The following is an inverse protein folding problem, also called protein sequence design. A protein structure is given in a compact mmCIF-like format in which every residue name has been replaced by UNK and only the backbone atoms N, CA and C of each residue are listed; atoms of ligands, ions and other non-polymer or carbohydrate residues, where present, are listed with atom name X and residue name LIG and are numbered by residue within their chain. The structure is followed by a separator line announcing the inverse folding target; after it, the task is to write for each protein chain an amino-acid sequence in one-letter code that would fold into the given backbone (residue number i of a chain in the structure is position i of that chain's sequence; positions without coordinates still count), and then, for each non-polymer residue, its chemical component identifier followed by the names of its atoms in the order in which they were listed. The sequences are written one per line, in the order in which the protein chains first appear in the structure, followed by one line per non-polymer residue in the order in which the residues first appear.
data_IF_529362833653
#
_entry.id   IF_529362833653
#
_cell.length_a   1.000
_cell.length_b   1.000
_cell.length_c   1.000
_cell.angle_alpha   90.00
_cell.angle_beta   90.00
_cell.angle_gamma   90.00
#
_symmetry.space_group_name_H-M   'P 1'
#
loop_
_entity.id
_entity.type
_entity.pdbx_description
1 polymer ?
#
# COMPACT_ATOMS: atom_id res chain seq x y z
N UNK A 1 11.92 -12.87 -11.10
CA UNK A 1 12.60 -11.40 -10.42
C UNK A 1 10.82 -10.45 -11.04
N UNK A 2 10.23 -10.40 -9.43
CA UNK A 2 9.15 -9.45 -9.99
C UNK A 2 10.23 -7.59 -9.86
N UNK A 3 9.38 -7.02 -10.57
CA UNK A 3 9.40 -5.62 -10.61
C UNK A 3 7.78 -4.90 -10.35
N UNK A 4 8.62 -3.99 -10.03
CA UNK A 4 6.95 -3.15 -9.31
C UNK A 4 7.34 -1.46 -9.69
N UNK A 5 6.97 -1.03 -10.37
CA UNK A 5 6.54 0.40 -11.12
C UNK A 5 5.96 0.89 -10.23
N UNK A 6 6.41 2.06 -9.64
CA UNK A 6 5.12 3.11 -8.20
C UNK A 6 5.66 4.04 -9.13
N UNK A 7 4.32 5.09 -9.53
CA UNK A 7 4.25 6.56 -9.22
C UNK A 7 4.40 7.00 -7.83
N UNK A 8 5.31 7.19 -7.84
CA UNK A 8 5.47 8.60 -6.38
C UNK A 8 4.75 10.04 -6.34
N UNK A 9 3.83 9.89 -5.38
CA UNK A 9 2.63 11.03 -5.41
C UNK A 9 2.32 10.79 -3.63
N UNK A 10 2.05 11.92 -3.04
CA UNK A 10 1.87 11.55 -1.43
C UNK A 10 0.46 11.11 -0.47
N UNK A 11 -0.25 10.63 -2.08
CA UNK A 11 -2.00 10.01 -1.29
C UNK A 11 -1.98 9.24 -2.54
N UNK A 12 -3.39 8.83 -2.30
CA UNK A 12 -3.74 7.90 -3.31
C UNK A 12 -5.21 7.49 -2.82
N UNK A 13 -6.17 7.42 -3.47
CA UNK A 13 -7.64 7.06 -3.52
C UNK A 13 -7.87 5.69 -3.51
N UNK A 14 -8.97 5.37 -2.48
CA UNK A 14 -9.51 3.94 -1.84
C UNK A 14 -9.62 3.18 -2.62
N UNK A 15 -9.31 1.96 -2.35
CA UNK A 15 -9.19 0.98 -3.14
C UNK A 15 -8.04 0.58 -3.81
N UNK A 16 -6.85 1.43 -3.77
CA UNK A 16 -5.81 1.77 -4.74
C UNK A 16 -4.54 0.78 -4.10
N UNK A 17 -3.57 0.10 -4.87
CA UNK A 17 -3.07 -0.21 -4.11
C UNK A 17 -1.18 0.73 -3.97
N UNK A 18 -1.14 0.53 -2.94
CA UNK A 18 -0.10 1.72 -3.11
C UNK A 18 1.19 1.20 -2.29
N UNK A 19 2.94 2.29 -2.35
CA UNK A 19 3.87 1.82 -1.55
C UNK A 19 3.26 2.52 -0.03
N UNK A 20 3.32 2.07 0.77
CA UNK A 20 3.31 2.78 1.61
C UNK A 20 4.23 2.64 3.39
N UNK A 21 4.25 2.92 4.28
CA UNK A 21 4.81 2.51 5.52
C UNK A 21 4.24 2.95 7.05
N UNK A 22 4.37 2.78 7.68
CA UNK A 22 3.16 2.57 9.07
C UNK A 22 4.58 3.13 10.41
N UNK A 23 4.32 4.59 10.70
CA UNK A 23 5.06 4.57 11.92
C UNK A 23 6.53 4.15 12.18
N UNK A 24 7.22 4.43 10.99
CA UNK A 24 8.67 3.91 10.84
C UNK A 24 9.21 2.64 10.83
N UNK A 25 8.01 1.54 10.55
CA UNK A 25 8.55 0.17 9.75
C UNK A 25 8.99 0.71 8.51
N UNK A 26 9.73 -0.70 7.87
CA UNK A 26 9.80 -0.46 6.34
C UNK A 26 8.90 0.06 5.32
N UNK A 27 8.98 0.26 4.36
CA UNK A 27 8.35 0.26 3.02
C UNK A 27 7.44 -0.64 2.86
N UNK A 28 6.26 -1.03 2.65
CA UNK A 28 5.23 -2.21 1.96
C UNK A 28 4.23 -2.22 1.10
N UNK A 29 3.98 -3.39 0.47
CA UNK A 29 3.22 -2.67 -0.80
C UNK A 29 1.63 -3.05 0.40
N UNK A 30 0.90 -2.26 0.08
CA UNK A 30 -0.24 -2.88 0.63
C UNK A 30 -1.73 -2.01 -0.10
N UNK A 31 -2.82 -2.98 -0.17
CA UNK A 31 -4.29 -2.23 -1.13
C UNK A 31 -5.02 -1.28 0.37
N UNK A 32 -4.80 0.06 -0.19
CA UNK A 32 -5.19 0.90 1.08
C UNK A 32 -6.59 1.47 0.85
N UNK A 33 -7.51 0.92 1.93
CA UNK A 33 -9.04 1.44 2.20
C UNK A 33 -8.95 2.82 2.91
N UNK A 34 -9.70 3.77 2.63
CA UNK A 34 -9.75 4.71 3.35
C UNK A 34 -11.31 4.79 4.09
N UNK A 35 -11.25 5.24 5.37
CA UNK A 35 -12.80 5.27 5.68
C UNK A 35 -12.87 6.93 6.95
N UNK A 36 -13.82 6.98 6.99
CA UNK A 36 -13.59 8.54 7.72
C UNK A 36 -12.31 9.38 9.21
N UNK A 37 -12.42 7.85 9.45
CA UNK A 37 -11.48 8.30 10.91
C UNK A 37 -10.31 7.24 10.87
N UNK A 38 -10.32 6.54 9.87
CA UNK A 38 -8.90 5.06 10.04
C UNK A 38 -8.95 4.60 8.63
N UNK A 39 -7.50 4.28 8.48
CA UNK A 39 -6.94 3.85 7.29
C UNK A 39 -7.17 2.30 7.34
N UNK A 40 -7.81 1.11 6.67
CA UNK A 40 -7.50 -0.53 6.37
C UNK A 40 -6.30 -0.56 5.21
N UNK A 41 -5.26 -1.38 5.82
CA UNK A 41 -4.15 -1.72 4.85
C UNK A 41 -4.58 -3.11 4.65
N UNK A 42 -4.59 -3.52 3.70
CA UNK A 42 -4.88 -5.34 2.96
C UNK A 42 -3.42 -5.33 2.18
N UNK A 43 -3.40 -6.65 3.02
CA UNK A 43 -1.88 -7.28 2.57
C UNK A 43 -2.05 -7.61 0.84
N UNK A 44 -1.60 -7.53 -0.29
CA UNK A 44 -1.78 -7.93 -1.14
C UNK A 44 -1.61 -10.02 -1.37
N UNK A 45 -1.33 -10.24 0.22
CA UNK A 45 -1.12 -11.86 -0.58
C UNK A 45 -2.40 -12.15 1.04
N UNK A 46 -3.14 -12.89 0.20
CA UNK A 46 -4.49 -13.06 0.69
C UNK A 46 -4.37 -13.87 2.30
N UNK A 47 -3.37 -14.52 2.43
CA UNK A 47 -2.88 -15.84 4.02
C UNK A 47 -2.96 -14.65 4.89
N UNK A 48 -2.49 -13.39 4.76
CA UNK A 48 -2.52 -12.39 5.90
C UNK A 48 -3.73 -11.78 5.84
N UNK A 49 -3.88 -11.33 7.49
CA UNK A 49 -5.34 -10.25 7.52
C UNK A 49 -5.22 -8.78 7.52
N UNK A 50 -5.63 -7.79 7.22
CA UNK A 50 -5.62 -6.67 7.26
C UNK A 50 -5.68 -6.26 8.73
N UNK A 51 -5.19 -4.86 8.45
CA UNK A 51 -4.99 -4.03 9.11
C UNK A 51 -5.37 -2.77 9.54
N UNK A 52 -5.80 -2.27 10.43
CA UNK A 52 -6.40 -0.96 10.49
C UNK A 52 -5.53 0.15 11.61
N UNK A 53 -5.44 1.49 11.11
CA UNK A 53 -4.76 2.35 11.68
C UNK A 53 -5.21 3.95 11.70
N UNK A 54 -4.76 4.54 12.64
CA UNK A 54 -5.05 5.90 12.09
C UNK A 54 -4.10 6.12 11.14
N UNK A 55 -5.24 7.37 10.29
CA UNK A 55 -4.72 8.30 9.50
C UNK A 55 -3.29 8.89 9.37
N UNK A 56 -3.42 8.84 10.81
CA UNK A 56 -1.65 9.85 10.91
C UNK A 56 -0.70 8.72 11.12
N UNK A 57 -0.93 8.10 11.22
CA UNK A 57 -0.01 6.52 11.39
C UNK A 57 0.23 6.38 9.91
N UNK A 58 -0.02 6.61 8.83
CA UNK A 58 0.41 5.88 7.63
C UNK A 58 0.84 6.96 6.60
N UNK A 59 1.74 6.63 5.85
CA UNK A 59 2.70 7.84 5.17
C UNK A 59 2.65 6.97 3.84
N UNK A 60 1.80 7.42 2.70
CA UNK A 60 1.97 6.97 1.37
C UNK A 60 3.22 7.60 0.63
N UNK A 61 3.87 6.85 -0.06
CA UNK A 61 4.80 6.53 -1.05
C UNK A 61 4.40 7.15 -2.37
N UNK A 62 3.49 6.42 -2.90
CA UNK A 62 3.37 6.13 -4.25
C UNK A 62 2.21 5.13 -4.45
N UNK A 63 1.56 5.21 -6.06
CA UNK A 63 1.26 3.79 -5.85
C UNK A 63 1.28 3.47 -6.85
N UNK A 64 1.08 2.13 -6.51
CA UNK A 64 1.70 0.63 -7.95
C UNK A 64 0.51 0.94 -9.19
N UNK A 65 1.83 1.37 -10.15
CA UNK A 65 1.20 1.33 -11.69
C UNK A 65 1.23 0.26 -12.48
N UNK A 66 2.04 -1.06 -11.97
CA UNK A 66 1.95 -1.65 -12.62
C UNK A 66 3.14 -2.71 -11.65
N UNK A 67 2.53 -4.71 -12.03
CA UNK A 67 3.27 -5.12 -11.27
C UNK A 67 3.40 -6.05 -11.93
N UNK A 68 5.32 -6.06 -12.40
CA UNK A 68 5.41 -7.30 -13.47
C UNK A 68 6.33 -8.58 -12.67
N UNK A 69 6.00 -9.85 -12.62
CA UNK A 69 6.99 -10.84 -12.67
C UNK A 69 7.55 -11.71 -14.26
N UNK A 70 9.10 -11.35 -13.96
CA UNK A 70 9.94 -12.27 -14.92
C UNK A 70 9.39 -13.42 -15.06
N UNK A 71 9.34 -13.41 -16.28
CA UNK A 71 9.46 -15.05 -16.99
C UNK A 71 10.46 -15.33 -17.61
N UNK A 72 10.97 -16.86 -17.71
CA UNK A 72 12.12 -17.16 -17.76
C UNK A 72 11.76 -18.04 -18.87
#
# INVERSE_FOLDING_TARGET
KDVVIIKLQPDCESGQDCACYVNGFDTTLKTIIKYDDRIELKPLNPNYPPQTFKNNEVTIIGIVKELRRKVI
#
